data_IF_160460256747
#
_entry.id   IF_160460256747
#
_cell.length_a   1.000
_cell.length_b   1.000
_cell.length_c   1.000
_cell.angle_alpha   90.00
_cell.angle_beta   90.00
_cell.angle_gamma   90.00
#
_symmetry.space_group_name_H-M   'P 1'
#
loop_
_entity.id
_entity.type
_entity.pdbx_description
1 polymer ?
#
# COMPACT_ATOMS: atom_id res chain seq x y z
N UNK A 1 34.92 20.68 -14.51
CA UNK A 1 36.49 20.05 -13.66
C UNK A 1 36.08 19.76 -12.44
N UNK A 2 34.76 18.59 -12.61
CA UNK A 2 34.44 17.96 -11.19
C UNK A 2 35.28 16.51 -11.37
N UNK A 3 36.71 17.20 -10.38
CA UNK A 3 37.57 16.54 -9.71
C UNK A 3 37.30 16.28 -7.90
N UNK A 4 35.70 15.90 -7.92
CA UNK A 4 35.61 15.32 -6.60
C UNK A 4 36.18 13.97 -6.45
N UNK A 5 35.81 13.57 -4.77
CA UNK A 5 36.51 12.21 -4.70
C UNK A 5 35.21 11.30 -5.25
N UNK A 6 33.81 12.40 -4.95
CA UNK A 6 32.79 11.49 -4.75
C UNK A 6 32.36 11.11 -6.47
N UNK A 7 32.98 11.32 -7.37
CA UNK A 7 32.67 11.11 -8.81
C UNK A 7 33.09 10.34 -8.81
N UNK A 8 34.49 9.90 -8.47
CA UNK A 8 34.73 8.45 -8.24
C UNK A 8 34.97 7.59 -7.67
N UNK A 9 33.55 7.38 -6.77
CA UNK A 9 32.76 6.49 -5.61
C UNK A 9 31.67 6.50 -7.02
N UNK A 10 31.34 7.15 -7.24
CA UNK A 10 30.54 6.18 -8.11
C UNK A 10 30.58 5.81 -9.24
N UNK A 11 31.75 6.18 -10.09
CA UNK A 11 32.01 4.85 -10.92
C UNK A 11 32.53 3.58 -10.11
N UNK A 12 32.86 3.53 -8.97
CA UNK A 12 33.49 2.00 -8.02
C UNK A 12 32.28 1.61 -7.77
N UNK A 13 31.49 2.40 -7.70
CA UNK A 13 29.71 1.76 -7.13
C UNK A 13 29.21 1.27 -8.43
N UNK A 14 29.26 1.79 -9.44
CA UNK A 14 27.70 1.01 -10.55
C UNK A 14 28.89 0.04 -11.17
N UNK A 15 28.35 -1.23 -11.36
CA UNK A 15 28.80 -2.01 -12.27
C UNK A 15 28.26 -2.01 -13.92
N UNK A 16 29.17 -0.63 -14.35
CA UNK A 16 28.77 -0.54 -15.87
C UNK A 16 29.32 -1.51 -16.84
N UNK A 17 30.69 -2.11 -16.61
CA UNK A 17 31.08 -2.90 -17.63
C UNK A 17 31.57 -3.83 -16.96
N UNK A 18 32.17 -4.81 -17.48
CA UNK A 18 32.96 -6.17 -17.31
C UNK A 18 34.42 -5.95 -17.85
N UNK A 19 35.50 -5.52 -17.16
CA UNK A 19 36.80 -5.62 -17.65
C UNK A 19 37.47 -5.37 -15.35
N UNK A 20 39.23 -5.55 -15.87
CA UNK A 20 39.77 -5.70 -14.74
C UNK A 20 39.77 -4.18 -13.97
N UNK A 21 39.77 -4.35 -13.05
CA UNK A 21 39.73 -3.19 -11.96
C UNK A 21 38.24 -2.61 -11.52
N UNK A 22 37.41 -3.15 -11.87
CA UNK A 22 36.06 -2.63 -11.38
C UNK A 22 35.54 -3.42 -10.55
N UNK A 23 34.28 -3.46 -9.96
CA UNK A 23 33.25 -4.42 -8.88
C UNK A 23 32.85 -5.22 -9.62
N UNK A 24 32.86 -6.13 -9.38
CA UNK A 24 32.21 -7.60 -10.08
C UNK A 24 31.10 -7.94 -9.44
N UNK A 25 30.07 -7.08 -9.59
CA UNK A 25 29.23 -7.76 -9.71
C UNK A 25 28.35 -7.92 -10.54
N UNK A 26 28.02 -9.88 -10.78
CA UNK A 26 27.63 -10.46 -12.39
C UNK A 26 26.88 -11.27 -11.90
N UNK A 27 25.71 -11.24 -13.07
CA UNK A 27 24.52 -11.78 -13.14
C UNK A 27 24.92 -13.20 -13.91
N UNK A 28 25.10 -14.55 -14.02
CA UNK A 28 25.05 -15.34 -15.02
C UNK A 28 23.90 -15.82 -15.23
N UNK A 29 23.04 -15.65 -16.84
CA UNK A 29 21.72 -16.09 -17.14
C UNK A 29 21.82 -17.39 -17.70
N UNK A 30 21.30 -18.15 -17.58
CA UNK A 30 20.96 -19.55 -18.72
C UNK A 30 20.53 -18.89 -20.34
N UNK A 31 19.82 -18.20 -20.33
CA UNK A 31 19.64 -17.58 -21.58
C UNK A 31 18.98 -15.87 -21.67
N UNK A 32 19.05 -15.67 -22.58
CA UNK A 32 18.30 -14.20 -22.82
C UNK A 32 16.91 -14.17 -22.61
N UNK A 33 16.06 -15.57 -23.34
CA UNK A 33 14.91 -15.14 -23.74
C UNK A 33 13.79 -15.59 -22.20
N UNK A 34 14.83 -16.56 -21.82
CA UNK A 34 13.91 -17.13 -20.23
C UNK A 34 14.67 -15.84 -19.01
N UNK A 35 15.30 -15.29 -19.55
CA UNK A 35 16.25 -14.17 -18.37
C UNK A 35 16.09 -14.92 -16.91
N UNK A 36 16.55 -16.10 -16.90
CA UNK A 36 16.39 -17.03 -15.66
C UNK A 36 18.20 -17.01 -15.44
N UNK A 37 18.22 -16.10 -13.55
CA UNK A 37 19.17 -15.93 -13.00
C UNK A 37 20.09 -17.48 -12.34
N UNK A 38 21.23 -17.86 -13.30
CA UNK A 38 21.92 -19.30 -12.91
C UNK A 38 22.64 -19.27 -11.50
N UNK A 39 23.27 -17.99 -11.50
CA UNK A 39 24.29 -17.68 -10.84
C UNK A 39 24.83 -16.26 -10.14
N UNK A 40 24.99 -15.57 -9.04
CA UNK A 40 24.94 -14.19 -8.93
C UNK A 40 26.27 -13.94 -8.34
N UNK A 41 26.78 -12.60 -8.62
CA UNK A 41 27.88 -12.56 -7.64
C UNK A 41 27.89 -11.09 -7.00
N UNK A 42 28.03 -10.74 -5.87
CA UNK A 42 28.83 -9.43 -5.97
C UNK A 42 30.03 -9.34 -5.13
N UNK A 43 30.57 -8.52 -5.46
CA UNK A 43 31.74 -7.45 -5.18
C UNK A 43 32.86 -8.88 -5.43
N UNK A 44 32.53 -9.96 -6.46
CA UNK A 44 33.17 -11.39 -7.29
C UNK A 44 32.45 -12.53 -6.42
N UNK A 45 32.26 -12.39 -5.04
CA UNK A 45 31.76 -13.31 -4.14
C UNK A 45 30.25 -14.02 -4.44
N UNK A 46 30.35 -15.30 -4.68
CA UNK A 46 29.13 -16.06 -4.96
C UNK A 46 28.07 -15.50 -4.09
N UNK A 47 26.85 -15.42 -4.78
CA UNK A 47 25.77 -15.07 -3.27
C UNK A 47 24.75 -15.60 -3.75
N UNK A 48 24.58 -16.01 -5.08
CA UNK A 48 22.93 -16.84 -5.14
C UNK A 48 23.35 -17.92 -6.64
N UNK A 49 23.24 -19.40 -6.34
CA UNK A 49 22.97 -20.58 -7.39
C UNK A 49 21.58 -21.14 -7.36
N UNK A 50 21.25 -21.07 -8.99
CA UNK A 50 20.18 -22.18 -9.04
C UNK A 50 18.73 -21.46 -8.09
N UNK A 51 18.36 -20.31 -8.32
CA UNK A 51 17.41 -19.41 -7.27
C UNK A 51 17.89 -20.09 -5.81
N UNK A 52 18.92 -20.15 -5.43
CA UNK A 52 19.13 -20.50 -3.84
C UNK A 52 20.39 -19.23 -3.29
N UNK A 53 19.85 -18.42 -2.63
CA UNK A 53 20.85 -17.58 -1.58
C UNK A 53 21.71 -18.03 -0.84
N UNK A 54 23.16 -18.47 -0.79
CA UNK A 54 24.02 -18.91 -0.48
C UNK A 54 24.55 -17.99 0.85
N UNK A 55 24.52 -17.32 1.30
CA UNK A 55 25.15 -16.38 2.44
C UNK A 55 24.01 -16.48 3.43
N UNK A 56 24.26 -17.26 5.06
CA UNK A 56 23.69 -17.14 6.03
C UNK A 56 22.99 -16.03 6.48
N UNK A 57 22.29 -16.02 6.45
CA UNK A 57 21.08 -14.74 6.74
C UNK A 57 21.19 -14.75 8.63
N UNK A 58 21.53 -13.56 8.71
CA UNK A 58 21.51 -13.06 10.39
C UNK A 58 20.27 -12.23 10.43
N UNK A 59 19.15 -13.02 11.85
CA UNK A 59 18.33 -12.23 12.19
C UNK A 59 18.85 -11.13 13.09
N UNK A 60 18.21 -9.71 12.63
CA UNK A 60 18.56 -8.92 13.76
C UNK A 60 17.27 -8.89 14.31
N UNK A 61 17.90 -7.76 15.80
CA UNK A 61 16.89 -7.88 16.84
C UNK A 61 15.69 -6.54 16.14
N UNK A 62 14.25 -6.52 16.14
CA UNK A 62 13.52 -5.56 15.37
C UNK A 62 12.80 -5.24 16.48
N UNK A 63 13.03 -5.40 17.63
CA UNK A 63 11.99 -4.56 18.68
C UNK A 63 12.15 -3.02 18.95
N UNK A 64 13.04 -2.49 18.49
CA UNK A 64 13.09 -1.32 18.37
C UNK A 64 12.19 -0.33 17.46
N UNK A 65 12.01 -1.26 16.18
CA UNK A 65 10.69 -0.67 15.47
C UNK A 65 9.57 -1.47 15.48
N UNK A 66 9.58 -2.95 16.45
CA UNK A 66 7.90 -2.64 16.89
C UNK A 66 7.32 -1.94 17.80
N UNK A 67 5.99 -2.52 17.69
CA UNK A 67 4.77 -1.87 18.49
C UNK A 67 4.60 0.07 18.57
N UNK A 68 4.69 0.37 16.91
CA UNK A 68 4.92 1.92 16.75
C UNK A 68 3.72 2.76 16.25
N UNK A 69 2.61 1.74 16.49
CA UNK A 69 1.79 2.19 15.95
C UNK A 69 0.58 2.98 17.52
N UNK A 70 0.91 4.74 17.21
CA UNK A 70 -0.10 5.45 17.79
C UNK A 70 -1.06 6.15 17.75
N UNK A 71 -1.95 5.16 17.20
CA UNK A 71 -3.59 5.71 16.72
C UNK A 71 -4.21 6.30 18.46
N UNK A 72 -4.88 7.27 18.09
CA UNK A 72 -6.20 7.68 18.96
C UNK A 72 -7.37 7.65 18.75
N UNK A 73 -8.57 7.79 19.43
CA UNK A 73 -9.64 7.92 19.59
C UNK A 73 -10.45 7.66 18.16
N UNK A 74 -9.97 6.52 17.87
CA UNK A 74 -10.38 5.48 16.30
C UNK A 74 -11.54 4.53 16.96
N UNK A 75 -12.80 5.08 16.56
CA UNK A 75 -13.68 4.26 16.21
C UNK A 75 -14.34 4.15 15.05
N UNK A 76 -15.27 3.32 14.72
CA UNK A 76 -16.33 3.41 13.60
C UNK A 76 -17.31 4.60 13.32
N UNK A 77 -17.43 5.26 14.08
CA UNK A 77 -18.00 6.59 14.01
C UNK A 77 -17.14 7.52 13.34
N UNK A 78 -15.90 7.79 13.75
CA UNK A 78 -14.91 8.05 12.73
C UNK A 78 -14.96 8.21 10.96
N UNK A 79 -15.58 7.03 10.83
CA UNK A 79 -15.99 6.78 9.30
C UNK A 79 -16.95 7.15 8.58
N UNK A 80 -17.78 7.88 9.90
CA UNK A 80 -19.06 8.54 9.24
C UNK A 80 -18.95 9.39 8.57
N UNK A 81 -19.67 9.41 6.38
CA UNK A 81 -19.51 10.59 5.71
C UNK A 81 -20.63 11.34 5.49
N UNK A 82 -20.31 12.29 6.39
CA UNK A 82 -21.38 13.56 6.01
C UNK A 82 -21.29 14.19 4.55
N UNK A 83 -22.23 14.46 3.55
CA UNK A 83 -22.39 15.05 2.41
C UNK A 83 -23.49 15.59 2.33
N UNK A 84 -23.20 17.16 1.76
CA UNK A 84 -24.26 17.77 1.80
C UNK A 84 -24.78 17.65 0.10
N UNK A 85 -24.93 17.04 -0.63
CA UNK A 85 -25.61 16.81 -2.37
C UNK A 85 -25.59 15.53 -2.64
N UNK A 86 -26.34 14.91 -3.26
CA UNK A 86 -26.48 13.97 -3.90
C UNK A 86 -25.57 13.60 -4.90
N UNK A 87 -24.25 14.51 -5.07
CA UNK A 87 -23.22 14.40 -5.93
C UNK A 87 -21.87 14.68 -4.73
N UNK A 88 -20.87 13.72 -4.96
CA UNK A 88 -19.46 14.25 -4.18
C UNK A 88 -18.32 13.94 -5.21
N UNK A 89 -16.93 14.81 -4.69
CA UNK A 89 -16.06 13.49 -5.57
C UNK A 89 -15.31 13.18 -5.11
N UNK A 90 -15.13 12.28 -6.05
CA UNK A 90 -15.10 10.76 -5.67
C UNK A 90 -12.76 10.59 -6.28
N UNK A 91 -12.26 9.64 -5.77
CA UNK A 91 -11.27 9.42 -6.32
C UNK A 91 -11.69 8.30 -6.84
N UNK A 92 -11.25 8.51 -8.54
CA UNK A 92 -11.52 7.77 -9.62
C UNK A 92 -10.46 6.58 -9.98
N UNK A 93 -10.34 5.50 -10.05
CA UNK A 93 -9.48 4.66 -9.84
C UNK A 93 -9.33 4.65 -12.07
N UNK A 94 -7.84 4.45 -11.96
CA UNK A 94 -7.72 4.05 -13.27
C UNK A 94 -7.08 2.72 -13.77
N UNK A 95 -6.83 1.69 -14.40
CA UNK A 95 -6.04 0.33 -14.28
C UNK A 95 -4.72 0.49 -15.11
N UNK A 96 -3.65 0.14 -14.29
CA UNK A 96 -2.63 -0.17 -15.15
C UNK A 96 -1.53 1.05 -14.39
N UNK A 97 -1.88 1.48 -13.67
CA UNK A 97 -1.01 2.90 -12.68
C UNK A 97 -1.63 3.16 -11.25
N UNK A 98 -1.07 4.61 -10.96
CA UNK A 98 -0.94 4.77 -9.49
C UNK A 98 -1.68 6.46 -9.77
N UNK A 99 -1.97 6.44 -11.13
CA UNK A 99 -2.73 7.73 -11.40
C UNK A 99 -4.28 7.93 -10.89
N UNK A 100 -5.14 8.55 -10.42
CA UNK A 100 -6.24 8.67 -9.95
C UNK A 100 -6.73 10.15 -10.92
N UNK A 101 -8.38 10.46 -11.13
CA UNK A 101 -9.29 11.51 -11.85
C UNK A 101 -9.77 11.83 -10.86
N UNK A 102 -10.33 12.68 -10.66
CA UNK A 102 -11.16 13.97 -9.89
C UNK A 102 -12.84 13.61 -10.66
N UNK A 103 -13.02 12.89 -10.08
CA UNK A 103 -15.05 12.95 -10.40
C UNK A 103 -15.83 13.10 -10.20
N UNK A 104 -16.72 14.12 -10.43
CA UNK A 104 -18.00 14.10 -9.57
C UNK A 104 -19.30 13.33 -9.94
N UNK A 105 -19.51 12.59 -9.28
CA UNK A 105 -20.34 11.32 -9.21
C UNK A 105 -21.61 11.75 -8.43
N UNK A 106 -22.84 10.83 -8.49
CA UNK A 106 -23.90 10.55 -8.03
C UNK A 106 -23.35 9.43 -6.91
N UNK A 107 -24.28 9.48 -5.67
CA UNK A 107 -24.07 8.90 -4.36
C UNK A 107 -25.02 8.58 -3.91
N UNK A 108 -24.98 7.35 -3.39
CA UNK A 108 -26.39 7.18 -2.01
C UNK A 108 -26.06 7.89 -1.15
N UNK A 109 -27.30 8.34 -0.09
CA UNK A 109 -27.33 9.15 0.75
C UNK A 109 -28.47 8.42 1.99
N UNK A 110 -28.26 8.22 3.20
CA UNK A 110 -29.29 8.16 4.14
C UNK A 110 -30.11 9.22 4.50
N UNK A 111 -31.18 9.27 5.48
CA UNK A 111 -32.06 9.99 6.00
C UNK A 111 -31.16 11.27 6.89
N UNK A 112 -30.21 11.00 7.17
CA UNK A 112 -29.06 11.71 8.47
C UNK A 112 -28.26 12.35 7.23
N UNK A 113 -27.96 12.25 5.67
CA UNK A 113 -27.16 12.88 4.84
C UNK A 113 -25.88 12.22 4.36
N UNK A 114 -25.79 11.06 5.24
CA UNK A 114 -24.52 10.25 5.88
C UNK A 114 -24.23 9.39 3.92
N UNK A 115 -23.57 9.03 3.59
CA UNK A 115 -23.15 8.46 2.29
C UNK A 115 -23.47 6.82 3.20
N UNK A 116 -24.01 6.32 1.83
CA UNK A 116 -24.22 4.88 1.95
C UNK A 116 -23.77 3.98 0.50
N UNK A 117 -23.46 3.19 1.60
CA UNK A 117 -22.78 1.88 0.27
C UNK A 117 -24.12 1.33 -0.89
N UNK A 118 -23.51 1.54 -2.33
CA UNK A 118 -24.54 1.13 -3.12
C UNK A 118 -23.84 0.20 -4.24
N UNK A 119 -24.07 -0.77 -4.13
CA UNK A 119 -23.66 -2.00 -5.09
C UNK A 119 -23.76 -1.42 -6.03
N UNK A 120 -24.75 -0.78 -7.22
CA UNK A 120 -24.89 -0.67 -8.06
C UNK A 120 -23.87 0.46 -8.74
N UNK A 121 -23.23 1.13 -7.99
CA UNK A 121 -22.14 2.52 -8.63
C UNK A 121 -20.99 2.22 -7.90
N UNK A 122 -20.44 1.52 -7.81
CA UNK A 122 -18.91 1.04 -8.17
C UNK A 122 -18.07 1.98 -7.00
N UNK A 123 -18.63 3.14 -5.91
CA UNK A 123 -18.58 3.69 -4.84
C UNK A 123 -18.03 3.35 -3.41
N UNK A 124 -17.10 2.95 -3.06
CA UNK A 124 -16.95 2.51 -1.54
C UNK A 124 -16.74 3.72 -0.82
N UNK A 125 -16.31 3.54 0.07
CA UNK A 125 -15.64 4.99 1.83
C UNK A 125 -13.91 4.28 1.28
N UNK A 126 -13.09 5.29 1.19
CA UNK A 126 -11.68 4.95 1.90
C UNK A 126 -11.31 6.24 3.01
N UNK A 127 -10.61 5.43 3.63
CA UNK A 127 -10.21 6.63 5.13
C UNK A 127 -8.49 6.64 5.46
N UNK A 128 -8.17 7.68 5.50
CA UNK A 128 -6.52 7.65 6.23
C UNK A 128 -6.51 8.03 7.19
N UNK A 129 -5.88 6.81 8.50
CA UNK A 129 -5.85 7.26 9.89
C UNK A 129 -4.55 7.21 10.38
N UNK A 130 -4.16 8.55 10.83
CA UNK A 130 -2.68 8.70 11.19
C UNK A 130 -2.56 8.13 12.44
N UNK A 131 -0.90 7.71 12.35
CA UNK A 131 -0.75 6.20 13.27
C UNK A 131 0.75 6.51 13.61
N UNK A 132 1.47 7.54 13.69
CA UNK A 132 2.91 7.98 14.10
C UNK A 132 2.84 9.23 15.13
N UNK A 133 1.81 10.08 15.24
CA UNK A 133 1.99 11.07 16.44
C UNK A 133 1.05 10.78 17.56
N UNK A 134 0.01 10.06 16.63
CA UNK A 134 -1.17 10.35 18.05
C UNK A 134 -2.11 11.44 18.01
N UNK A 135 -2.37 12.04 17.00
CA UNK A 135 -2.82 13.09 16.57
C UNK A 135 -4.45 13.22 16.79
N UNK A 136 -4.79 11.81 16.53
CA UNK A 136 -6.49 11.23 16.02
C UNK A 136 -6.79 11.96 14.95
N UNK A 137 -6.07 12.27 13.64
CA UNK A 137 -6.71 12.80 12.54
C UNK A 137 -6.93 11.46 12.01
N UNK A 138 -8.55 11.42 11.23
CA UNK A 138 -8.93 10.60 10.28
C UNK A 138 -9.64 10.98 9.27
N UNK A 139 -9.36 11.17 8.50
CA UNK A 139 -9.89 11.70 6.99
C UNK A 139 -10.45 10.53 6.20
N UNK A 140 -11.96 10.99 5.64
CA UNK A 140 -12.91 10.10 4.62
C UNK A 140 -13.15 10.61 3.66
N UNK A 141 -12.99 9.80 2.40
CA UNK A 141 -13.33 10.07 1.27
C UNK A 141 -14.05 9.34 0.41
N UNK A 142 -14.44 9.05 -1.06
CA UNK A 142 -14.70 8.59 -1.51
C UNK A 142 -14.39 7.70 -2.83
N UNK A 143 -13.92 6.19 -2.92
CA UNK A 143 -13.19 5.54 -3.97
C UNK A 143 -14.27 5.03 -5.07
N UNK A 144 -13.91 5.38 -6.42
CA UNK A 144 -14.75 5.08 -7.21
C UNK A 144 -13.94 4.12 -8.46
N UNK A 145 -14.78 3.13 -8.99
CA UNK A 145 -13.62 1.56 -10.10
C UNK A 145 -12.74 1.21 -9.64
N UNK A 146 -12.67 0.70 -8.05
CA UNK A 146 -12.25 -0.44 -7.25
C UNK A 146 -12.81 -1.31 -7.43
N UNK A 147 -13.99 -1.89 -7.33
CA UNK A 147 -15.10 -3.49 -7.72
C UNK A 147 -15.02 -3.73 -6.31
N UNK A 148 -14.66 -3.29 -5.34
CA UNK A 148 -14.78 -3.61 -3.99
C UNK A 148 -16.18 -3.62 -3.34
N UNK A 149 -17.42 -5.04 -3.27
CA UNK A 149 -18.65 -5.31 -3.40
C UNK A 149 -18.92 -5.29 -2.19
N UNK A 150 -17.68 -5.98 -0.82
CA UNK A 150 -18.24 -6.27 0.61
C UNK A 150 -16.82 -6.49 1.55
N UNK A 151 -16.95 -6.37 2.81
CA UNK A 151 -16.04 -6.21 3.29
C UNK A 151 -15.06 -4.68 3.42
N UNK A 152 -13.69 -5.33 4.03
CA UNK A 152 -12.46 -4.36 3.63
C UNK A 152 -11.18 -4.48 3.67
N UNK A 153 -10.56 -3.14 3.48
CA UNK A 153 -9.19 -3.76 3.01
C UNK A 153 -8.41 -2.85 4.20
N UNK A 154 -6.99 -2.95 4.98
CA UNK A 154 -6.79 -2.15 5.53
C UNK A 154 -5.05 -2.75 5.37
N UNK A 155 -4.17 -1.26 5.17
CA UNK A 155 -3.05 -1.32 5.09
C UNK A 155 -2.20 -0.30 6.09
N UNK A 156 -0.63 -0.56 6.09
CA UNK A 156 0.47 0.29 6.15
C UNK A 156 1.31 1.01 5.94
N UNK A 157 0.99 0.07 4.72
CA UNK A 157 1.95 0.27 3.74
C UNK A 157 1.43 1.94 2.45
N UNK A 158 1.88 3.34 2.99
CA UNK A 158 0.98 4.09 2.45
C UNK A 158 2.30 5.34 2.10
N UNK A 159 2.65 5.34 0.65
CA UNK A 159 3.61 5.99 0.40
C UNK A 159 2.88 7.53 0.43
N UNK A 160 3.74 8.96 1.15
CA UNK A 160 4.99 8.70 1.85
C UNK A 160 4.88 8.37 3.48
N UNK A 161 3.84 8.95 3.64
CA UNK A 161 3.52 8.90 5.45
C UNK A 161 3.45 7.75 5.71
N UNK A 162 2.85 6.57 5.53
CA UNK A 162 3.00 5.29 5.79
C UNK A 162 1.89 5.25 6.57
N UNK A 163 0.54 6.30 7.09
CA UNK A 163 -0.67 5.99 7.80
C UNK A 163 -1.38 5.01 7.45
N UNK A 164 -2.25 4.91 8.24
CA UNK A 164 -3.33 3.64 7.71
C UNK A 164 -4.30 3.65 6.76
N UNK A 165 -4.09 3.14 5.35
CA UNK A 165 -5.47 3.40 4.85
C UNK A 165 -6.16 2.66 4.97
N UNK A 166 -7.78 2.52 4.81
CA UNK A 166 -8.98 1.33 4.47
C UNK A 166 -9.71 2.18 3.69
N UNK A 167 -9.97 0.74 3.37
CA UNK A 167 -11.03 0.54 1.94
C UNK A 167 -11.95 -0.27 2.35
N UNK A 168 -13.60 0.14 2.02
CA UNK A 168 -14.55 -0.86 2.90
C UNK A 168 -16.25 0.00 2.45
N UNK A 169 -16.86 -1.23 2.33
CA UNK A 169 -17.88 -1.29 1.87
C UNK A 169 -19.10 -0.78 3.56
N UNK A 170 -18.90 -1.19 4.95
CA UNK A 170 -19.42 -0.54 6.21
C UNK A 170 -18.18 -0.32 6.47
N UNK A 171 -18.57 1.24 7.74
CA UNK A 171 -17.69 1.18 8.53
C UNK A 171 -17.52 0.69 9.83
N UNK A 172 -18.09 -0.70 9.78
CA UNK A 172 -18.09 -2.06 11.15
C UNK A 172 -16.83 -2.55 10.38
N UNK A 173 -16.80 -2.97 9.19
CA UNK A 173 -16.16 -3.82 8.25
C UNK A 173 -14.86 -3.19 8.94
N UNK A 174 -14.51 -1.77 8.07
CA UNK A 174 -13.49 -1.00 8.09
C UNK A 174 -12.51 -0.52 9.33
N UNK A 175 -13.83 -0.38 10.70
CA UNK A 175 -13.06 0.06 11.78
C UNK A 175 -12.08 -1.37 11.89
N UNK A 176 -12.91 -2.80 12.17
CA UNK A 176 -12.51 -4.06 12.23
C UNK A 176 -11.22 -4.24 11.64
N UNK A 177 -11.10 -4.36 10.22
CA UNK A 177 -9.92 -4.29 10.10
C UNK A 177 -8.54 -2.90 10.37
N UNK A 178 -8.79 -2.17 10.57
CA UNK A 178 -7.87 -1.27 11.40
C UNK A 178 -7.77 -2.06 12.45
N UNK A 179 -8.73 -2.28 13.43
CA UNK A 179 -8.09 -2.81 14.65
C UNK A 179 -7.43 -3.69 14.46
N UNK A 180 -7.43 -4.83 13.30
CA UNK A 180 -6.66 -5.97 13.42
C UNK A 180 -5.48 -5.66 12.80
N UNK A 181 -5.07 -4.78 11.98
CA UNK A 181 -3.96 -4.55 11.16
C UNK A 181 -2.98 -3.69 12.28
N UNK A 182 -3.81 -2.91 13.34
CA UNK A 182 -2.99 -2.75 14.87
C UNK A 182 -2.40 -3.38 15.58
N UNK A 183 -3.17 -4.53 15.61
CA UNK A 183 -2.95 -5.55 16.58
C UNK A 183 -1.87 -6.40 16.08
N UNK A 184 -1.59 -6.42 14.48
CA UNK A 184 -0.52 -7.09 14.39
C UNK A 184 0.86 -6.36 13.84
N UNK A 185 0.57 -5.47 14.21
CA UNK A 185 1.94 -4.34 14.20
C UNK A 185 2.00 -4.00 12.94
N UNK A 186 0.78 -3.96 12.24
CA UNK A 186 1.25 -3.12 10.58
C UNK A 186 0.82 -4.19 9.38
N UNK A 187 1.01 -3.90 8.26
CA UNK A 187 0.96 -5.12 6.83
C UNK A 187 -0.47 -4.67 6.49
N UNK A 188 -1.12 -5.89 5.86
CA UNK A 188 -2.09 -5.89 5.42
C UNK A 188 -3.34 -6.42 5.87
N UNK A 189 -4.87 -6.72 5.76
CA UNK A 189 -5.45 -7.12 6.61
C UNK A 189 -6.94 -7.50 5.52
N UNK A 190 -7.64 -8.48 5.22
CA UNK A 190 -8.92 -8.11 4.77
C UNK A 190 -10.31 -9.23 5.81
N UNK A 191 -11.14 -8.15 5.42
CA UNK A 191 -12.00 -8.54 6.72
C UNK A 191 -13.38 -8.77 5.49
N UNK A 192 -14.22 -9.36 5.86
CA UNK A 192 -15.63 -9.89 5.91
C UNK A 192 -16.47 -9.64 7.03
N UNK A 193 -17.88 -9.35 7.32
CA UNK A 193 -18.26 -10.05 8.32
C UNK A 193 -17.57 -9.56 9.75
N UNK A 194 -16.85 -8.84 9.55
CA UNK A 194 -15.64 -8.54 10.82
C UNK A 194 -15.47 -10.07 11.12
N UNK A 195 -15.01 -10.62 10.31
CA UNK A 195 -13.60 -11.94 10.29
C UNK A 195 -12.66 -11.17 9.22
N UNK A 196 -11.18 -12.16 9.96
CA UNK A 196 -10.38 -11.83 9.06
C UNK A 196 -10.51 -12.90 7.79
N UNK A 197 -10.35 -12.22 6.64
CA UNK A 197 -9.80 -13.68 5.74
C UNK A 197 -8.71 -13.74 5.27
N UNK A 198 -7.65 -12.67 5.15
CA UNK A 198 -6.62 -12.86 4.88
C UNK A 198 -5.78 -11.88 6.11
N UNK A 199 -4.18 -12.10 6.30
CA UNK A 199 -3.53 -11.21 6.69
C UNK A 199 -2.33 -11.09 6.48
N UNK A 200 -1.53 -10.18 6.06
CA UNK A 200 0.25 -10.52 6.17
C UNK A 200 0.59 -8.94 6.92
N UNK A 201 1.27 -10.03 8.36
CA UNK A 201 1.57 -8.82 9.36
C UNK A 201 3.28 -8.52 9.08
N UNK A 202 3.23 -7.37 9.17
CA UNK A 202 4.68 -6.34 8.93
C UNK A 202 4.66 -5.80 10.00
N UNK A 203 5.75 -6.39 11.00
CA UNK A 203 6.09 -5.77 12.35
C UNK A 203 6.97 -5.10 12.34
N UNK A 204 7.93 -4.61 11.42
CA UNK A 204 9.16 -3.92 10.76
C UNK A 204 8.67 -2.62 10.86
N UNK A 205 8.81 -1.54 11.71
CA UNK A 205 7.68 -0.49 11.45
C UNK A 205 6.39 -0.50 10.76
N UNK A 206 5.61 -1.52 10.50
CA UNK A 206 4.53 -1.60 10.40
C UNK A 206 4.81 -1.66 8.83
N UNK A 207 6.10 -2.22 8.09
CA UNK A 207 6.44 -1.99 6.49
C UNK A 207 6.68 -3.10 5.74
N UNK A 208 7.88 -3.73 6.58
CA UNK A 208 8.32 -5.34 6.53
C UNK A 208 8.17 -6.11 7.27
N UNK A 209 8.13 -7.32 6.91
CA UNK A 209 7.79 -8.60 7.13
C UNK A 209 8.82 -8.78 7.77
N UNK A 210 8.87 -9.61 9.13
CA UNK A 210 10.12 -10.16 9.31
C UNK A 210 9.87 -11.74 8.95
N UNK A 211 9.20 -12.68 8.41
CA UNK A 211 9.32 -13.88 7.92
C UNK A 211 10.22 -13.82 6.10
N UNK A 212 10.71 -15.25 5.68
CA UNK A 212 10.91 -15.22 4.77
C UNK A 212 10.45 -14.41 3.18
N UNK A 213 11.07 -14.45 2.39
CA UNK A 213 10.61 -13.43 1.12
C UNK A 213 9.71 -14.79 0.33
N UNK A 214 9.85 -15.85 0.24
CA UNK A 214 8.74 -16.61 -0.10
C UNK A 214 7.26 -16.71 0.38
N UNK A 215 7.75 -16.66 1.87
CA UNK A 215 6.49 -16.45 2.79
C UNK A 215 5.69 -15.42 2.61
N UNK A 216 6.43 -14.44 2.40
CA UNK A 216 5.34 -13.51 1.63
C UNK A 216 5.04 -12.80 0.69
N UNK A 217 5.53 -13.75 -0.25
CA UNK A 217 4.85 -13.85 -1.79
C UNK A 217 3.90 -15.06 -2.08
N UNK A 218 4.00 -16.09 -1.26
CA UNK A 218 2.54 -16.63 -0.87
C UNK A 218 1.19 -16.39 -0.11
N UNK A 219 1.50 -15.12 0.62
CA UNK A 219 0.61 -14.90 1.22
C UNK A 219 -0.28 -12.99 0.83
N UNK A 220 1.17 -12.95 -0.34
CA UNK A 220 0.29 -11.62 -1.05
C UNK A 220 -0.29 -11.93 -2.12
N UNK A 221 -0.11 -13.73 -3.07
CA UNK A 221 -0.40 -14.13 -3.97
C UNK A 221 -2.09 -14.51 -2.93
N UNK A 222 -2.15 -14.81 -2.08
CA UNK A 222 -3.12 -14.82 -1.26
C UNK A 222 -4.32 -14.20 -1.36
N UNK A 223 -3.92 -12.90 -0.29
CA UNK A 223 -4.64 -11.81 -0.53
C UNK A 223 -4.94 -10.93 -1.88
N UNK A 224 -4.22 -11.42 -2.93
CA UNK A 224 -4.37 -10.85 -4.21
C UNK A 224 -5.97 -11.45 -4.43
N UNK A 225 -5.79 -13.06 -4.58
CA UNK A 225 -6.95 -13.77 -5.32
C UNK A 225 -7.93 -13.75 -4.02
N UNK A 226 -8.35 -13.17 -2.90
CA UNK A 226 -9.11 -13.52 -1.84
C UNK A 226 -9.68 -11.89 -2.14
N UNK A 227 -9.01 -10.55 -2.81
CA UNK A 227 -9.59 -9.46 -2.56
C UNK A 227 -10.35 -9.30 -3.82
N UNK A 228 -10.07 -10.15 -5.18
CA UNK A 228 -10.39 -10.07 -6.76
C UNK A 228 -11.77 -11.41 -6.22
N UNK A 229 -11.64 -12.84 -5.74
CA UNK A 229 -12.48 -13.57 -5.88
C UNK A 229 -13.59 -13.42 -4.83
N UNK A 230 -13.12 -13.09 -3.72
CA UNK A 230 -14.10 -12.92 -2.62
C UNK A 230 -14.77 -11.49 -1.79
N UNK A 231 -14.06 -10.74 -1.96
CA UNK A 231 -14.29 -9.45 -1.73
C UNK A 231 -14.78 -8.47 -3.08
N UNK A 232 -14.63 -9.41 -4.33
CA UNK A 232 -15.01 -8.17 -6.01
C UNK A 232 -13.94 -7.33 -6.11
N UNK A 233 -12.97 -6.82 -5.83
CA UNK A 233 -12.29 -6.14 -6.62
C UNK A 233 -12.14 -6.58 -7.83
N UNK A 234 -11.72 -5.79 -8.72
CA UNK A 234 -11.39 -5.94 -9.95
C UNK A 234 -10.04 -6.32 -10.39
N UNK A 235 -10.17 -7.18 -11.46
CA UNK A 235 -9.07 -8.18 -11.66
C UNK A 235 -8.09 -7.78 -12.32
N UNK A 236 -8.55 -6.72 -13.15
CA UNK A 236 -7.73 -5.83 -13.75
C UNK A 236 -6.70 -4.79 -13.01
N UNK A 237 -6.70 -4.69 -11.96
CA UNK A 237 -5.87 -3.83 -11.02
C UNK A 237 -5.50 -4.91 -10.13
N UNK A 238 -4.51 -4.16 -9.63
CA UNK A 238 -3.41 -4.23 -8.42
C UNK A 238 -3.75 -3.55 -7.00
N UNK A 239 -4.66 -5.28 -5.87
CA UNK A 239 -5.75 -4.31 -5.21
C UNK A 239 -5.00 -3.79 -4.01
N UNK A 240 -3.22 -4.28 -3.69
CA UNK A 240 -2.84 -3.75 -2.72
C UNK A 240 -2.05 -2.41 -2.98
N UNK A 241 -0.76 -2.32 -3.95
CA UNK A 241 -0.17 -1.49 -4.61
C UNK A 241 -1.17 0.22 -5.24
N UNK A 242 -2.19 -0.63 -5.83
CA UNK A 242 -3.05 1.22 -6.01
C UNK A 242 -3.11 1.08 -4.69
N UNK A 243 -4.18 0.98 -3.96
CA UNK A 243 -4.05 1.95 -2.41
C UNK A 243 -3.06 2.14 -1.75
N UNK A 244 -1.72 1.50 -1.93
CA UNK A 244 -0.87 2.39 -1.45
C UNK A 244 0.02 3.90 -1.34
N UNK A 245 -0.58 4.39 -2.81
CA UNK A 245 -0.57 5.13 -3.36
C UNK A 245 -1.60 5.99 -3.40
N UNK A 246 -2.86 5.75 -2.29
CA UNK A 246 -4.16 6.93 -2.62
C UNK A 246 -3.59 7.91 -1.47
N UNK A 247 -2.58 7.84 -0.62
CA UNK A 247 -2.21 9.48 0.04
C UNK A 247 -0.65 9.85 0.22
N UNK A 248 -0.81 9.71 -1.32
CA UNK A 248 0.50 10.29 -1.83
C UNK A 248 0.10 11.54 -2.82
N UNK A 249 0.15 13.12 -2.20
CA UNK A 249 -0.26 13.90 -2.69
C UNK A 249 0.82 14.73 -3.98
N UNK A 250 1.27 14.14 -4.27
CA UNK A 250 2.49 14.00 -5.25
C UNK A 250 2.13 13.63 -6.76
N UNK A 251 1.42 12.58 -7.14
CA UNK A 251 0.91 11.71 -8.19
C UNK A 251 -0.89 12.36 -8.44
N UNK A 252 -1.10 13.13 -9.50
CA UNK A 252 -2.05 13.35 -9.91
C UNK A 252 -3.93 12.33 -9.89
N UNK A 253 -4.75 12.72 -9.83
CA UNK A 253 -5.23 13.81 -9.64
C UNK A 253 -5.66 14.37 -8.24
N UNK A 254 -6.30 13.26 -7.91
CA UNK A 254 -7.04 13.31 -6.16
C UNK A 254 -6.44 12.30 -5.36
N UNK A 255 -6.31 12.98 -4.63
CA UNK A 255 -5.54 12.12 -2.93
C UNK A 255 -6.47 12.13 -1.99
N UNK A 256 -6.10 11.48 -0.97
CA UNK A 256 -6.61 11.35 0.34
C UNK A 256 -5.49 11.66 1.15
N UNK A 257 -5.05 12.44 2.06
CA UNK A 257 -4.27 12.89 3.32
C UNK A 257 -4.92 12.44 4.55
N UNK A 258 -4.57 12.42 5.92
CA UNK A 258 -4.95 12.23 7.08
C UNK A 258 -5.46 13.66 7.56
N UNK A 259 -5.32 14.94 6.90
CA UNK A 259 -6.30 15.95 6.77
C UNK A 259 -7.30 16.48 6.00
N UNK A 260 -7.56 15.41 5.00
CA UNK A 260 -8.90 15.78 3.77
C UNK A 260 -8.34 15.38 2.41
N UNK A 261 -9.23 14.96 1.58
CA UNK A 261 -9.27 15.17 0.48
C UNK A 261 -8.64 16.14 -0.39
N UNK A 262 -7.76 15.98 -1.40
CA UNK A 262 -6.74 16.76 -1.98
C UNK A 262 -6.49 17.04 -3.47
N UNK A 263 -6.62 18.06 -3.99
CA UNK A 263 -6.49 17.96 -5.21
C UNK A 263 -5.08 18.03 -5.70
N UNK A 264 -4.46 17.54 -5.78
CA UNK A 264 -2.94 17.70 -6.71
C UNK A 264 -2.52 18.72 -7.43
N UNK A 265 -3.59 18.63 -8.47
CA UNK A 265 -3.32 20.03 -9.62
C UNK A 265 -3.49 21.19 -9.12
N UNK A 266 -4.32 21.75 -8.36
CA UNK A 266 -4.78 22.98 -7.50
C UNK A 266 -3.74 22.89 -6.41
N UNK A 267 -3.15 21.73 -5.70
CA UNK A 267 -2.21 21.89 -4.86
C UNK A 267 -2.41 22.44 -3.58
N UNK A 268 -3.97 22.23 -3.41
CA UNK A 268 -4.99 22.37 -2.00
C UNK A 268 -6.22 21.50 -1.73
N UNK A 269 -6.93 21.73 -0.48
CA UNK A 269 -7.64 20.74 0.39
C UNK A 269 -9.41 20.99 -0.49
N UNK A 270 -9.72 20.01 -1.39
CA UNK A 270 -10.90 20.37 -1.21
C UNK A 270 -12.38 20.28 -0.09
N UNK A 271 -12.75 21.42 0.03
CA UNK A 271 -13.87 21.36 1.34
C UNK A 271 -14.68 20.94 1.23
#
# INVERSE_FOLDING_TARGET
IYTSVHTLSLHDALPISIKPGLRADIVLLDDLASFRARRVFIAGREVAADGRYLPEVTKHDISAVRGRFRVRDFSADRLRLNVNSDRAHVIAMMPGGVVTRNEIAEITRDENGCFVYDPARDIVKIAVVERHHGTGNVAVALLKDYGLKRGAIALSIAHDSHNIIVVGTSDADMAYAVQKLIEQDGGIVLVHEQSVLESLPMPIAGLMSDQSGEWVDEMLTRIHRTAVDVLGVRDNLEPVMQLCFMALPVIPELKLTDMGLFDVIKFDFIS
#
